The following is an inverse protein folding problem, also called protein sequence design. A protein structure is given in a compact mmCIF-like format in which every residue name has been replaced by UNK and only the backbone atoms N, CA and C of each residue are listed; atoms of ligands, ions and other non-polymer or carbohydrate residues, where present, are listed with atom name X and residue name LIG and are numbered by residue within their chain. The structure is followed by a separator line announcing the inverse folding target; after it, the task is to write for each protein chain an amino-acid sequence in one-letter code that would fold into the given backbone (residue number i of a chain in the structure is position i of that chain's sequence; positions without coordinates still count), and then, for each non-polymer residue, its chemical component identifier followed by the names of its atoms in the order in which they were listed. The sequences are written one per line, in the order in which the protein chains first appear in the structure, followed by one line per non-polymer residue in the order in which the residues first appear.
data_IF_347485227311
#
_entry.id   IF_347485227311
#
_cell.length_a   1.000
_cell.length_b   1.000
_cell.length_c   1.000
_cell.angle_alpha   90.00
_cell.angle_beta   90.00
_cell.angle_gamma   90.00
#
_symmetry.space_group_name_H-M   'P 1'
#
loop_
_entity.id
_entity.type
_entity.pdbx_description
1 polymer ?
#
# COMPACT_ATOMS: atom_id res chain seq x y z
N UNK A 1 -6.57 3.57 29.13
CA UNK A 1 -8.16 3.55 27.78
C UNK A 1 -8.98 4.11 28.21
N UNK A 2 -9.31 4.17 29.64
CA UNK A 2 -10.83 5.03 30.09
C UNK A 2 -10.82 6.23 29.48
N UNK A 3 -9.40 7.17 29.68
CA UNK A 3 -9.01 8.28 29.33
C UNK A 3 -9.74 8.60 27.66
N UNK A 4 -9.00 7.56 26.66
CA UNK A 4 -9.15 7.58 25.24
C UNK A 4 -10.61 7.38 24.84
N UNK A 5 -11.28 6.83 25.41
CA UNK A 5 -12.70 6.37 25.21
C UNK A 5 -13.72 7.69 25.69
N UNK A 6 -13.13 8.33 26.56
CA UNK A 6 -13.58 9.52 27.30
C UNK A 6 -13.54 10.66 26.01
N UNK A 7 -12.94 10.83 25.60
CA UNK A 7 -11.79 11.46 24.39
C UNK A 7 -12.90 11.58 23.41
N UNK A 8 -12.90 10.28 22.94
CA UNK A 8 -14.16 9.92 22.11
C UNK A 8 -15.37 10.87 21.87
N UNK A 9 -15.90 10.76 23.17
CA UNK A 9 -17.46 11.32 23.47
C UNK A 9 -17.17 12.98 23.64
N UNK A 10 -15.80 13.02 24.06
CA UNK A 10 -15.49 14.81 23.86
C UNK A 10 -15.64 15.00 22.49
N UNK A 11 -15.13 14.90 21.51
CA UNK A 11 -14.90 14.90 19.66
C UNK A 11 -16.48 14.63 19.31
N UNK A 12 -17.30 14.22 20.33
CA UNK A 12 -18.76 14.08 19.61
C UNK A 12 -19.46 15.35 19.79
N UNK A 13 -19.42 15.76 21.33
CA UNK A 13 -19.22 17.39 22.04
C UNK A 13 -18.76 18.59 21.71
N UNK A 14 -18.00 18.09 21.16
CA UNK A 14 -16.66 19.40 20.49
C UNK A 14 -16.50 19.21 19.08
N UNK A 15 -17.64 18.69 18.25
CA UNK A 15 -17.41 18.33 16.99
C UNK A 15 -17.42 20.47 16.28
N UNK A 16 -17.82 21.26 16.85
CA UNK A 16 -17.77 22.32 16.32
C UNK A 16 -16.27 23.45 16.79
N UNK A 17 -15.65 22.80 17.45
CA UNK A 17 -14.29 23.36 18.31
C UNK A 17 -13.25 22.68 17.65
N UNK A 18 -12.67 23.27 16.53
CA UNK A 18 -11.92 22.62 15.79
C UNK A 18 -10.21 22.76 16.61
N UNK A 19 -10.09 23.15 17.79
CA UNK A 19 -8.70 23.41 18.41
C UNK A 19 -9.05 22.23 19.07
N UNK A 20 -9.98 22.08 20.02
CA UNK A 20 -10.03 21.08 20.61
C UNK A 20 -10.48 19.58 20.19
N UNK A 21 -10.89 19.21 18.67
CA UNK A 21 -10.84 18.34 18.21
C UNK A 21 -9.51 17.95 17.88
N UNK A 22 -8.53 18.79 17.20
CA UNK A 22 -7.38 18.63 16.94
C UNK A 22 -6.24 18.07 17.89
N UNK A 23 -6.72 19.18 19.31
CA UNK A 23 -6.11 18.51 20.21
C UNK A 23 -6.18 16.71 20.80
N UNK A 24 -7.52 16.58 20.89
CA UNK A 24 -8.09 15.49 20.81
C UNK A 24 -7.01 14.34 19.55
N UNK A 25 -6.82 14.53 18.92
CA UNK A 25 -6.47 13.92 17.89
C UNK A 25 -4.89 13.46 18.22
N UNK A 26 -3.90 15.02 18.37
CA UNK A 26 -2.88 14.88 18.95
C UNK A 26 -2.58 13.90 20.16
N UNK A 27 -3.32 13.79 20.84
CA UNK A 27 -3.15 12.86 22.14
C UNK A 27 -3.09 11.48 21.60
N UNK A 28 -4.51 11.46 20.78
CA UNK A 28 -4.39 9.60 20.62
C UNK A 28 -2.30 9.35 19.67
N UNK A 29 -2.39 10.32 18.88
CA UNK A 29 -0.89 10.40 17.82
C UNK A 29 0.47 10.14 19.05
N UNK A 30 0.22 11.16 20.58
CA UNK A 30 1.36 10.86 21.11
C UNK A 30 1.11 9.44 21.91
N UNK A 31 -0.02 8.90 22.16
CA UNK A 31 0.19 7.75 22.81
C UNK A 31 0.06 6.58 22.11
N UNK A 32 -0.20 6.55 20.55
CA UNK A 32 -0.02 5.47 19.71
C UNK A 32 1.68 5.99 19.52
N UNK A 33 2.45 6.73 19.06
CA UNK A 33 3.88 6.87 18.98
C UNK A 33 4.71 6.28 20.60
N UNK A 34 4.17 6.74 21.21
CA UNK A 34 5.36 6.35 22.41
C UNK A 34 4.82 5.30 23.04
N UNK A 35 3.46 4.84 23.20
CA UNK A 35 3.30 3.51 23.98
C UNK A 35 3.42 1.84 22.97
N UNK A 36 2.52 2.18 21.83
CA UNK A 36 1.89 1.41 20.95
C UNK A 36 3.41 0.20 20.92
N UNK A 37 4.71 0.25 20.38
CA UNK A 37 5.46 -0.65 20.36
C UNK A 37 5.53 -1.40 21.93
N UNK A 38 5.22 -1.03 22.86
CA UNK A 38 5.59 -1.51 24.05
C UNK A 38 4.34 -2.31 24.71
N UNK A 39 3.29 -2.04 23.84
CA UNK A 39 2.23 -2.66 24.71
C UNK A 39 1.67 -4.08 24.14
N UNK A 40 1.70 -4.96 25.02
CA UNK A 40 1.06 -6.52 24.47
C UNK A 40 0.08 -6.26 23.61
N UNK A 41 -0.60 -7.33 23.20
CA UNK A 41 -1.59 -7.82 21.65
C UNK A 41 -2.83 -7.39 22.62
N UNK A 42 -3.25 -8.01 23.68
CA UNK A 42 -4.52 -7.40 24.06
C UNK A 42 -4.89 -6.06 24.37
N UNK A 43 -3.71 -4.80 24.42
CA UNK A 43 -3.63 -3.73 25.13
C UNK A 43 -3.40 -2.69 23.71
N UNK A 44 -2.76 -3.58 22.50
CA UNK A 44 -2.80 -3.07 21.33
C UNK A 44 -4.00 -2.98 20.66
N UNK A 45 -4.67 -4.10 20.62
CA UNK A 45 -5.99 -4.48 20.44
C UNK A 45 -7.19 -3.26 20.64
N UNK A 46 -7.05 -3.34 21.73
CA UNK A 46 -7.70 -1.85 22.66
C UNK A 46 -7.33 -0.28 22.02
N UNK A 47 -6.33 -0.53 21.65
CA UNK A 47 -5.88 1.30 21.46
C UNK A 47 -6.04 1.11 19.79
N UNK A 48 -5.95 0.23 18.96
CA UNK A 48 -6.42 0.10 17.87
C UNK A 48 -7.74 0.14 17.05
N UNK A 49 -8.48 -0.22 18.04
CA UNK A 49 -10.30 -0.37 18.44
C UNK A 49 -10.82 1.30 18.65
N UNK A 50 -9.79 2.00 19.99
CA UNK A 50 -9.97 3.06 20.22
C UNK A 50 -10.12 4.28 18.86
N UNK A 51 -8.45 3.92 18.50
CA UNK A 51 -8.15 5.01 17.49
C UNK A 51 -9.27 4.61 16.10
N UNK A 52 -9.81 3.47 15.90
CA UNK A 52 -10.68 3.15 14.48
C UNK A 52 -12.29 4.16 14.82
N UNK A 53 -12.70 3.89 16.01
CA UNK A 53 -14.02 4.60 16.72
C UNK A 53 -13.50 6.11 16.55
N UNK A 54 -12.62 6.76 16.84
CA UNK A 54 -12.16 7.97 16.65
C UNK A 54 -12.70 8.56 15.63
N UNK A 55 -11.73 7.72 14.40
CA UNK A 55 -12.11 8.13 12.82
C UNK A 55 -13.09 8.05 12.32
N UNK A 56 -13.51 6.92 13.12
CA UNK A 56 -14.86 6.56 12.45
C UNK A 56 -15.92 8.13 12.85
N UNK A 57 -15.84 8.65 14.06
CA UNK A 57 -16.40 9.62 15.10
C UNK A 57 -16.27 11.03 13.92
N UNK A 58 -14.80 11.78 13.79
CA UNK A 58 -13.97 12.72 13.29
C UNK A 58 -14.74 12.38 11.76
N UNK A 59 -14.85 11.22 11.01
CA UNK A 59 -15.64 11.12 9.68
C UNK A 59 -16.65 11.44 9.38
N UNK A 60 -17.71 10.89 10.32
CA UNK A 60 -19.11 11.62 10.50
C UNK A 60 -19.17 12.42 10.95
N UNK A 61 -18.43 13.17 11.58
CA UNK A 61 -18.60 14.91 11.89
C UNK A 61 -18.67 15.81 11.27
N UNK A 62 -17.64 15.46 10.07
CA UNK A 62 -17.07 15.93 9.00
C UNK A 62 -17.46 15.73 7.46
N UNK A 63 -17.81 15.05 7.58
CA UNK A 63 -18.54 14.37 5.94
C UNK A 63 -19.88 15.20 5.47
N UNK A 64 -20.12 15.84 4.78
CA UNK A 64 -20.55 16.74 4.10
C UNK A 64 -20.63 17.86 4.72
N UNK A 65 -19.76 18.58 5.24
CA UNK A 65 -20.08 19.72 6.20
C UNK A 65 -19.20 20.31 5.09
N UNK A 66 -20.28 21.69 4.64
CA UNK A 66 -19.72 22.68 4.30
C UNK A 66 -19.92 23.55 5.50
N UNK A 67 -18.00 23.73 5.13
CA UNK A 67 -17.43 25.00 6.54
C UNK A 67 -17.31 26.42 5.49
N UNK A 68 -17.91 27.45 6.08
CA UNK A 68 -17.89 28.67 5.25
C UNK A 68 -16.88 29.36 5.98
N UNK A 69 -16.24 29.27 6.98
CA UNK A 69 -15.53 29.56 7.94
C UNK A 69 -13.52 29.86 6.83
N UNK A 70 -13.50 31.30 6.77
CA UNK A 70 -12.06 31.38 6.17
C UNK A 70 -10.38 30.27 6.06
N UNK A 71 -10.76 29.92 7.62
CA UNK A 71 -9.68 29.08 8.52
C UNK A 71 -9.79 27.15 8.14
N UNK A 72 -11.38 27.22 7.50
CA UNK A 72 -11.70 26.13 7.92
C UNK A 72 -11.02 24.68 6.82
N UNK A 73 -10.36 25.58 5.73
CA UNK A 73 -9.70 24.46 4.95
C UNK A 73 -8.17 24.56 5.88
N UNK A 74 -7.19 25.24 6.23
CA UNK A 74 -6.12 24.72 6.98
C UNK A 74 -6.60 23.99 8.51
N UNK A 75 -7.66 24.34 9.03
CA UNK A 75 -7.94 23.44 10.74
C UNK A 75 -8.25 21.87 10.11
N UNK A 76 -8.76 21.83 8.93
CA UNK A 76 -9.36 20.16 8.41
C UNK A 76 -7.90 19.54 8.25
N UNK A 77 -7.05 20.49 7.33
CA UNK A 77 -5.35 19.81 6.67
C UNK A 77 -4.62 19.80 7.73
N UNK A 78 -4.96 20.04 9.13
CA UNK A 78 -3.96 19.70 10.52
C UNK A 78 -4.43 18.62 10.97
N UNK A 79 -5.69 18.67 11.13
CA UNK A 79 -6.40 17.15 11.70
C UNK A 79 -6.45 15.73 10.85
N UNK A 80 -6.40 16.36 9.44
CA UNK A 80 -5.92 15.09 8.41
C UNK A 80 -4.36 14.71 8.22
N UNK A 81 -3.30 16.00 8.48
CA UNK A 81 -1.90 15.48 8.45
C UNK A 81 -1.49 14.83 10.16
N UNK A 82 -2.89 15.13 11.41
CA UNK A 82 -1.70 14.07 12.53
C UNK A 82 -3.15 13.01 12.27
N UNK A 83 -4.03 12.82 11.72
CA UNK A 83 -4.63 11.20 11.37
C UNK A 83 -3.72 10.44 10.58
N UNK A 84 -2.96 11.34 9.56
CA UNK A 84 -2.24 10.38 8.77
C UNK A 84 -0.96 9.75 9.56
N UNK A 85 -0.44 10.79 10.44
CA UNK A 85 0.55 10.56 11.52
C UNK A 85 0.10 9.56 12.45
N UNK A 86 -1.14 9.56 12.81
CA UNK A 86 -1.52 8.32 14.09
C UNK A 86 -1.69 7.07 13.31
N UNK A 87 -2.19 6.89 12.28
CA UNK A 87 -2.42 5.95 11.28
C UNK A 87 -0.66 5.18 11.02
N UNK A 88 0.17 5.94 10.68
CA UNK A 88 1.63 5.67 10.40
C UNK A 88 2.39 4.81 11.93
N UNK A 89 2.06 5.56 12.84
CA UNK A 89 2.50 5.58 14.47
C UNK A 89 1.80 3.97 14.12
N UNK A 90 0.84 3.99 13.99
CA UNK A 90 -0.60 2.81 14.40
C UNK A 90 0.33 0.82 13.71
N UNK A 91 1.06 1.45 12.62
CA UNK A 91 1.79 0.38 11.92
C UNK A 91 3.01 0.03 12.50
N UNK A 92 3.69 1.37 13.42
CA UNK A 92 4.93 1.03 13.82
C UNK A 92 5.36 -0.79 14.25
N UNK A 93 4.11 -0.79 15.30
CA UNK A 93 3.60 -2.41 16.19
C UNK A 93 4.34 -3.72 15.30
N UNK A 94 3.64 -3.56 14.12
CA UNK A 94 4.21 -4.56 13.04
C UNK A 94 5.74 -4.69 12.95
N UNK A 95 6.66 -3.62 13.11
CA UNK A 95 8.25 -3.70 12.79
C UNK A 95 9.05 -3.66 14.02
N UNK A 96 8.26 -2.73 14.88
CA UNK A 96 9.02 -2.88 16.19
C UNK A 96 7.75 -3.48 17.22
N UNK A 97 8.34 -4.74 17.66
CA UNK A 97 7.41 -5.38 19.13
C UNK A 97 8.53 -5.54 19.93
N UNK A 98 8.38 -4.64 21.28
CA UNK A 98 9.40 -4.77 22.25
C UNK A 98 8.64 -5.33 23.44
N UNK A 99 7.46 -5.81 23.06
CA UNK A 99 6.19 -6.63 24.27
C UNK A 99 7.03 -8.02 24.47
N UNK A 100 7.56 -8.52 23.68
CA UNK A 100 8.45 -9.93 23.87
C UNK A 100 9.22 -9.62 25.11
N UNK A 101 9.57 -8.95 25.85
CA UNK A 101 10.33 -8.78 26.97
C UNK A 101 9.63 -9.49 28.35
N UNK A 102 8.69 -10.10 28.17
CA UNK A 102 7.92 -11.62 29.53
C UNK A 102 8.67 -12.72 29.04
N UNK A 103 9.03 -13.23 27.48
CA UNK A 103 8.83 -14.17 26.65
C UNK A 103 9.75 -15.13 27.16
N UNK A 104 11.25 -14.46 27.50
CA UNK A 104 12.43 -15.30 28.11
C UNK A 104 12.18 -15.92 29.33
N UNK A 105 11.00 -16.32 30.23
CA UNK A 105 11.04 -16.65 31.47
C UNK A 105 9.67 -17.79 31.03
N UNK A 106 9.13 -17.95 29.88
CA UNK A 106 7.91 -19.02 29.59
C UNK A 106 8.26 -19.38 28.29
N UNK A 107 8.58 -21.15 28.77
CA UNK A 107 8.64 -21.80 27.60
C UNK A 107 8.11 -22.22 26.50
N UNK A 108 8.23 -21.82 25.42
CA UNK A 108 7.28 -22.36 24.55
C UNK A 108 6.48 -23.29 23.90
N UNK A 109 5.22 -23.48 24.59
CA UNK A 109 4.05 -24.68 23.24
C UNK A 109 3.56 -23.95 22.48
N UNK A 110 4.10 -24.76 21.33
CA UNK A 110 3.53 -24.19 20.20
C UNK A 110 1.93 -24.87 20.04
N UNK A 111 1.37 -23.90 20.19
CA UNK A 111 -0.52 -24.02 20.70
C UNK A 111 -1.14 -22.57 19.59
N UNK A 112 -1.35 -22.90 18.92
CA UNK A 112 -2.89 -22.12 18.54
C UNK A 112 -3.35 -20.80 17.82
N UNK A 113 -2.30 -20.49 16.27
CA UNK A 113 -3.38 -19.86 15.04
C UNK A 113 -4.10 -19.84 15.08
N UNK A 114 -5.12 -20.11 15.36
CA UNK A 114 -6.70 -20.26 14.73
C UNK A 114 -7.75 -19.62 15.31
N UNK A 115 -7.59 -18.09 15.10
CA UNK A 115 -8.88 -17.17 14.46
C UNK A 115 -8.13 -15.63 13.29
N UNK A 116 -8.39 -14.84 12.09
CA UNK A 116 -8.24 -14.16 11.65
C UNK A 116 -7.72 -13.14 12.61
N UNK A 117 -6.77 -13.21 13.44
CA UNK A 117 -6.76 -11.75 13.81
C UNK A 117 -6.71 -10.54 13.07
N UNK A 118 -7.22 -9.36 13.42
CA UNK A 118 -7.43 -8.23 13.12
C UNK A 118 -6.06 -7.50 13.00
N UNK A 119 -5.27 -7.28 12.09
CA UNK A 119 -3.72 -6.82 12.15
C UNK A 119 -3.77 -5.44 12.08
N UNK A 120 -2.75 -4.66 12.38
CA UNK A 120 -2.68 -3.18 12.46
C UNK A 120 -2.57 -2.67 10.92
N UNK A 121 -2.57 -3.05 10.11
CA UNK A 121 -2.40 -2.95 8.73
C UNK A 121 -4.10 -2.85 8.06
N UNK A 122 -4.91 -3.79 8.57
CA UNK A 122 -5.98 -3.68 8.40
C UNK A 122 -6.96 -2.55 8.91
N UNK A 123 -6.84 -2.17 10.03
CA UNK A 123 -6.78 -1.36 11.14
C UNK A 123 -6.54 0.25 9.83
N UNK A 124 -5.30 0.36 10.10
CA UNK A 124 -4.90 1.55 8.96
C UNK A 124 -5.42 1.50 7.97
N UNK A 125 -5.37 0.57 6.68
CA UNK A 125 -6.27 0.47 5.78
C UNK A 125 -7.60 0.79 5.86
N UNK A 126 -8.64 0.55 6.65
CA UNK A 126 -9.75 1.02 7.60
C UNK A 126 -9.93 2.33 7.69
N UNK A 127 -9.20 3.18 8.34
CA UNK A 127 -8.62 4.07 8.77
C UNK A 127 -8.47 5.23 7.33
N UNK A 128 -7.60 4.64 6.56
CA UNK A 128 -7.75 5.56 5.51
C UNK A 128 -9.08 5.83 4.52
N UNK A 129 -9.64 4.59 4.39
CA UNK A 129 -10.59 4.64 3.73
C UNK A 129 -11.89 5.38 4.34
N UNK A 130 -11.81 5.85 5.64
CA UNK A 130 -13.13 6.77 6.45
C UNK A 130 -12.74 7.68 6.33
N UNK A 131 -11.43 8.37 6.01
CA UNK A 131 -10.68 9.95 5.85
C UNK A 131 -10.17 10.77 4.19
N UNK A 132 -10.28 9.05 3.37
CA UNK A 132 -9.87 9.40 1.92
C UNK A 132 -11.65 10.42 1.41
N UNK A 133 -12.67 10.03 1.89
CA UNK A 133 -13.60 11.13 1.45
C UNK A 133 -13.37 12.48 1.35
N UNK A 134 -12.57 13.16 3.25
CA UNK A 134 -12.65 14.16 3.36
C UNK A 134 -11.05 14.66 2.76
N UNK A 135 -10.06 14.38 2.34
CA UNK A 135 -9.35 14.39 1.28
C UNK A 135 -9.66 15.29 0.00
N UNK A 136 -9.81 16.48 0.18
CA UNK A 136 -10.44 16.97 -1.50
C UNK A 136 -8.80 16.98 -2.48
N UNK A 137 -9.18 17.36 -3.20
CA UNK A 137 -8.21 17.47 -4.61
C UNK A 137 -7.30 19.08 -3.96
N UNK A 138 -7.99 20.19 -3.48
CA UNK A 138 -7.83 21.03 -2.97
C UNK A 138 -6.31 20.73 -1.65
N UNK A 139 -6.63 20.02 -0.83
CA UNK A 139 -5.73 19.34 0.55
C UNK A 139 -5.09 18.80 0.07
N UNK A 140 -4.59 17.87 -1.35
CA UNK A 140 -4.11 17.38 -2.25
C UNK A 140 -2.85 18.06 -2.27
N UNK A 141 -3.25 19.54 -2.43
CA UNK A 141 -2.30 20.71 -2.89
C UNK A 141 -1.08 20.75 -2.18
N UNK A 142 -1.17 20.62 -0.32
CA UNK A 142 -0.24 20.70 0.31
C UNK A 142 0.25 19.06 0.37
N UNK A 143 1.76 20.14 0.22
CA UNK A 143 2.76 18.68 0.08
C UNK A 143 2.75 17.78 0.79
N UNK A 144 2.54 18.61 2.19
CA UNK A 144 2.81 17.45 3.13
C UNK A 144 2.16 16.24 4.00
N UNK A 145 0.66 16.65 3.57
CA UNK A 145 -0.23 15.61 3.80
C UNK A 145 -0.51 14.96 2.80
N UNK A 146 0.28 15.41 1.29
CA UNK A 146 -0.22 14.33 -0.31
C UNK A 146 1.11 13.53 0.48
N UNK A 147 2.23 13.99 0.31
CA UNK A 147 3.76 13.02 0.70
C UNK A 147 3.38 12.10 1.89
N UNK A 148 2.55 12.67 2.57
CA UNK A 148 2.27 11.64 3.82
C UNK A 148 1.64 10.44 3.71
N UNK A 149 0.54 10.79 3.35
CA UNK A 149 -0.79 10.51 2.41
C UNK A 149 0.00 9.02 1.21
N UNK A 150 0.69 9.51 0.55
CA UNK A 150 1.01 8.54 -0.37
C UNK A 150 1.93 7.59 0.46
N UNK A 151 3.41 8.39 0.99
CA UNK A 151 3.66 7.51 2.00
C UNK A 151 3.23 6.35 2.30
N UNK A 152 2.30 6.46 3.22
CA UNK A 152 1.33 5.79 3.91
C UNK A 152 0.64 4.33 3.25
N UNK A 153 -0.22 4.75 1.77
CA UNK A 153 -0.28 4.13 1.15
C UNK A 153 0.00 3.16 0.01
N UNK A 154 1.43 3.27 -0.24
CA UNK A 154 2.23 2.62 -0.95
C UNK A 154 2.99 1.83 -0.10
N UNK A 155 3.88 2.32 1.34
CA UNK A 155 4.28 1.44 2.40
C UNK A 155 3.03 0.38 2.60
N UNK A 156 2.10 0.35 2.78
CA UNK A 156 1.32 -0.72 2.81
C UNK A 156 1.44 -1.86 1.94
N UNK A 157 1.40 -1.26 0.30
CA UNK A 157 1.30 -2.09 -0.75
C UNK A 157 2.94 -2.81 -0.98
N UNK A 158 3.78 -2.09 -0.16
CA UNK A 158 5.24 -2.69 -0.41
C UNK A 158 5.24 -3.86 0.94
N UNK A 159 4.37 -3.67 1.79
CA UNK A 159 4.76 -4.95 2.95
C UNK A 159 3.88 -5.76 3.41
N UNK A 160 2.66 -5.42 2.92
CA UNK A 160 1.43 -6.31 2.90
C UNK A 160 0.64 -6.99 1.41
N UNK A 161 1.15 -6.41 0.93
CA UNK A 161 0.73 -6.78 -0.59
C UNK A 161 -0.57 -7.89 -0.84
N UNK A 162 -0.27 -8.84 0.31
CA UNK A 162 -1.33 -9.89 0.24
C UNK A 162 -2.65 -9.53 0.62
N UNK A 163 -2.87 -8.65 1.47
CA UNK A 163 -4.09 -7.97 1.56
C UNK A 163 -4.69 -7.24 1.02
N UNK A 164 -4.17 -6.43 -0.31
CA UNK A 164 -4.54 -5.43 -1.66
C UNK A 164 -6.14 -6.02 -1.99
N UNK A 165 -5.72 -7.67 -2.72
CA UNK A 165 -6.82 -8.36 -3.13
C UNK A 165 -8.48 -8.51 -2.33
N UNK A 166 -7.78 -8.71 -0.67
CA UNK A 166 -8.68 -8.89 0.27
C UNK A 166 -9.20 -7.56 0.73
N UNK A 167 -9.35 -6.40 0.17
CA UNK A 167 -10.11 -5.15 0.56
C UNK A 167 -11.37 -5.23 -0.22
N UNK A 168 -12.41 -4.24 0.68
CA UNK A 168 -13.85 -4.42 0.02
C UNK A 168 -13.31 -3.34 -1.13
N UNK A 169 -14.81 -3.77 -2.08
CA UNK A 169 -14.23 -3.37 -3.57
C UNK A 169 -14.17 -1.71 -3.61
N UNK A 170 -14.91 -1.26 -2.52
CA UNK A 170 -14.81 0.82 -2.93
C UNK A 170 -12.85 1.14 -2.60
N UNK A 171 -12.89 0.54 -1.46
CA UNK A 171 -11.41 0.86 -0.93
C UNK A 171 -10.22 0.11 -1.76
N UNK A 172 -10.39 -0.75 -2.22
CA UNK A 172 -9.43 -1.29 -3.65
C UNK A 172 -9.85 -0.53 -4.72
N UNK A 173 -10.78 0.09 -5.21
CA UNK A 173 -10.79 1.04 -6.34
C UNK A 173 -10.42 2.35 -5.76
N UNK A 174 -10.38 2.92 -4.78
CA UNK A 174 -9.92 4.17 -4.07
C UNK A 174 -8.60 4.10 -4.14
N UNK A 175 -7.85 3.04 -3.78
CA UNK A 175 -6.08 2.69 -3.63
C UNK A 175 -6.09 2.77 -4.93
N UNK A 176 -6.30 1.89 -5.96
CA UNK A 176 -6.02 1.95 -7.51
C UNK A 176 -5.79 2.88 -7.67
N UNK A 177 -7.10 3.95 -7.46
CA UNK A 177 -7.25 5.43 -8.36
C UNK A 177 -6.17 6.64 -8.07
N UNK A 178 -5.77 6.25 -6.34
CA UNK A 178 -5.01 6.67 -5.77
C UNK A 178 -3.34 6.71 -6.34
N UNK A 179 -3.14 5.21 -6.80
CA UNK A 179 -2.05 5.14 -7.36
C UNK A 179 -1.28 6.31 -8.44
N UNK A 180 -2.65 5.08 -9.52
CA UNK A 180 -3.07 5.93 -10.70
C UNK A 180 -2.69 7.31 -10.82
N UNK A 181 -3.19 8.56 -9.91
CA UNK A 181 -3.33 10.07 -9.62
C UNK A 181 -1.87 10.27 -9.23
N UNK A 182 -1.20 9.53 -8.26
CA UNK A 182 0.25 9.63 -7.87
C UNK A 182 1.25 9.53 -9.15
N UNK A 183 0.94 8.68 -10.03
CA UNK A 183 1.64 8.30 -11.22
C UNK A 183 1.37 9.67 -12.36
N UNK A 184 0.45 10.22 -12.56
CA UNK A 184 -0.18 10.73 -13.57
C UNK A 184 0.47 11.99 -13.40
N UNK A 185 -0.17 12.58 -12.26
CA UNK A 185 -0.66 13.85 -11.59
C UNK A 185 -0.05 14.79 -10.62
N UNK A 186 1.11 14.02 -9.74
CA UNK A 186 1.31 14.93 -8.76
C UNK A 186 3.11 14.49 -8.81
N UNK A 187 4.13 14.72 -7.63
CA UNK A 187 5.03 15.36 -7.68
C UNK A 187 6.27 13.85 -8.09
N UNK A 188 7.43 14.37 -8.51
CA UNK A 188 8.18 13.40 -8.95
C UNK A 188 8.85 12.40 -7.50
N UNK A 189 8.26 12.87 -6.53
CA UNK A 189 8.69 11.81 -5.04
C UNK A 189 7.38 10.96 -5.07
N UNK A 190 6.30 11.47 -5.10
CA UNK A 190 4.88 10.69 -5.10
C UNK A 190 4.55 9.88 -6.59
N UNK A 191 4.90 10.03 -7.21
CA UNK A 191 5.17 8.87 -8.90
C UNK A 191 6.15 8.23 -8.57
N UNK A 192 7.54 8.56 -7.83
CA UNK A 192 8.43 7.44 -7.88
C UNK A 192 8.19 6.30 -6.59
N UNK A 193 7.00 6.91 -5.32
CA UNK A 193 6.29 5.61 -4.57
C UNK A 193 5.61 4.97 -5.20
N UNK A 194 4.73 5.40 -6.02
CA UNK A 194 3.59 4.74 -6.29
C UNK A 194 3.98 3.59 -7.86
N UNK A 195 5.27 4.10 -8.35
CA UNK A 195 5.85 3.30 -9.01
C UNK A 195 6.46 1.59 -8.25
N UNK A 196 6.90 2.20 -6.81
CA UNK A 196 7.59 0.92 -6.36
C UNK A 196 6.92 0.33 -5.72
N UNK A 197 5.59 1.08 -5.60
CA UNK A 197 4.64 -0.05 -4.92
C UNK A 197 4.19 -0.11 -5.97
N UNK A 198 3.85 -0.66 -7.44
CA UNK A 198 3.63 -1.28 -8.17
C UNK A 198 3.78 -2.44 -8.26
N UNK A 199 5.41 -3.14 -8.40
CA UNK A 199 5.96 -3.87 -8.48
C UNK A 199 5.91 -5.58 -7.19
N UNK A 200 5.73 -4.79 -6.22
CA UNK A 200 5.39 -6.14 -5.29
C UNK A 200 3.69 -6.36 -5.36
N UNK A 201 3.04 -5.44 -5.87
CA UNK A 201 1.49 -5.58 -5.77
C UNK A 201 1.65 -6.78 -7.36
N UNK A 202 2.65 -6.45 -8.48
CA UNK A 202 2.88 -7.55 -9.58
C UNK A 202 3.00 -8.47 -8.91
N UNK A 203 3.94 -8.77 -8.35
CA UNK A 203 4.32 -10.00 -7.65
C UNK A 203 3.92 -10.75 -6.98
N UNK A 204 2.21 -10.16 -6.18
CA UNK A 204 1.53 -10.83 -5.31
C UNK A 204 0.84 -11.88 -6.38
N UNK A 205 0.58 -10.23 -7.91
CA UNK A 205 -0.59 -11.21 -8.39
C UNK A 205 0.01 -12.56 -8.87
N UNK A 206 1.27 -12.47 -9.60
CA UNK A 206 2.16 -13.98 -10.19
C UNK A 206 2.28 -14.72 -8.85
N UNK A 207 2.25 -14.93 -7.67
CA UNK A 207 2.30 -15.45 -6.25
C UNK A 207 0.53 -16.20 -6.49
N UNK A 208 -0.26 -15.81 -6.73
CA UNK A 208 -1.29 -16.07 -6.51
C UNK A 208 -1.94 -17.01 -7.67
N UNK A 209 -1.62 -16.61 -9.21
CA UNK A 209 -1.95 -17.14 -10.15
C UNK A 209 -3.29 -17.41 -10.46
N UNK A 210 -4.19 -16.38 -9.64
CA UNK A 210 -5.27 -15.77 -10.84
C UNK A 210 -5.01 -14.67 -11.46
N UNK A 211 -5.42 -15.28 -12.54
CA UNK A 211 -5.59 -14.86 -13.73
C UNK A 211 -6.68 -13.68 -13.74
N UNK A 212 -7.74 -13.68 -13.04
CA UNK A 212 -9.01 -12.85 -13.26
C UNK A 212 -9.49 -12.31 -12.42
N UNK A 213 -8.15 -11.84 -11.30
CA UNK A 213 -8.65 -11.16 -9.88
C UNK A 213 -8.66 -9.60 -10.52
N UNK A 214 -9.05 -8.85 -9.63
CA UNK A 214 -9.39 -7.66 -9.47
C UNK A 214 -7.69 -7.11 -9.76
N UNK A 215 -7.27 -7.32 -9.14
CA UNK A 215 -6.10 -6.79 -8.97
C UNK A 215 -5.14 -7.19 -9.85
N UNK A 216 -5.51 -8.31 -10.90
CA UNK A 216 -4.69 -8.51 -12.10
C UNK A 216 -5.38 -7.43 -13.28
N UNK A 217 -6.18 -7.43 -13.19
CA UNK A 217 -6.92 -6.45 -13.85
C UNK A 217 -6.54 -4.85 -13.66
N UNK A 218 -6.49 -4.34 -12.81
CA UNK A 218 -5.67 -3.10 -12.07
C UNK A 218 -4.11 -3.18 -12.55
N UNK A 219 -3.14 -4.56 -12.26
CA UNK A 219 -2.02 -4.06 -13.14
C UNK A 219 -1.90 -4.15 -14.87
N UNK A 220 -2.58 -4.42 -15.15
CA UNK A 220 -3.05 -4.46 -16.67
C UNK A 220 -3.16 -3.14 -17.02
N UNK A 221 -3.74 -2.26 -16.46
CA UNK A 221 -4.01 -0.84 -16.21
C UNK A 221 -2.61 0.17 -15.93
N UNK A 222 -2.11 -0.08 -15.25
CA UNK A 222 -0.68 0.31 -15.10
C UNK A 222 0.28 0.09 -16.06
N UNK A 223 0.28 -1.46 -16.52
CA UNK A 223 1.50 -1.51 -17.50
C UNK A 223 1.33 -0.53 -18.52
N UNK A 224 0.44 -0.37 -19.05
CA UNK A 224 0.00 1.39 -19.91
C UNK A 224 0.26 2.49 -19.62
N UNK A 225 0.57 2.91 -18.25
CA UNK A 225 0.97 4.03 -17.98
C UNK A 225 2.01 3.94 -17.82
N UNK A 226 3.15 3.01 -17.28
CA UNK A 226 4.35 2.66 -16.95
C UNK A 226 4.83 2.69 -18.66
N UNK A 227 3.99 2.51 -19.24
CA UNK A 227 4.55 2.18 -20.91
C UNK A 227 4.47 3.84 -21.44
N UNK A 228 3.96 4.31 -21.83
CA UNK A 228 3.37 5.90 -21.66
C UNK A 228 4.34 6.77 -21.38
N UNK A 229 4.64 6.68 -19.98
CA UNK A 229 5.56 7.23 -18.94
C UNK A 229 6.67 6.76 -19.34
N UNK A 230 7.44 5.70 -19.50
CA UNK A 230 8.91 5.84 -19.89
C UNK A 230 9.03 5.82 -21.57
N UNK A 231 8.16 5.95 -22.51
CA UNK A 231 8.12 5.94 -23.74
C UNK A 231 8.28 7.55 -24.23
N UNK A 232 7.07 8.32 -23.44
CA UNK A 232 6.89 9.50 -23.97
C UNK A 232 7.32 10.78 -23.01
N UNK A 233 7.61 10.80 -21.96
CA UNK A 233 7.96 11.66 -20.68
C UNK A 233 10.00 12.42 -21.15
N UNK A 234 10.25 12.94 -21.12
CA UNK A 234 11.79 13.63 -20.97
C UNK A 234 12.01 13.11 -19.81
N UNK A 235 13.14 11.96 -20.00
CA UNK A 235 13.45 11.69 -18.81
C UNK A 235 14.28 12.29 -17.57
N UNK A 236 13.65 12.02 -16.41
CA UNK A 236 14.56 12.12 -14.86
C UNK A 236 15.02 10.68 -14.47
N UNK A 237 16.52 10.55 -14.81
CA UNK A 237 17.12 9.72 -14.43
C UNK A 237 16.77 8.61 -13.17
N UNK A 238 16.36 9.46 -12.04
CA UNK A 238 15.79 8.74 -10.81
C UNK A 238 14.73 8.12 -10.93
N UNK A 239 13.68 8.73 -11.86
CA UNK A 239 12.50 7.71 -11.71
C UNK A 239 12.72 6.45 -12.29
N UNK A 240 13.66 6.77 -13.42
CA UNK A 240 13.74 5.86 -14.60
C UNK A 240 14.36 3.89 -14.19
N UNK A 241 14.50 4.36 -12.73
CA UNK A 241 15.13 2.82 -11.85
C UNK A 241 13.86 2.04 -11.74
N UNK A 242 12.88 2.96 -11.31
CA UNK A 242 11.41 2.69 -10.45
C UNK A 242 10.75 2.19 -11.28
N UNK A 243 10.51 2.83 -12.31
CA UNK A 243 9.71 3.04 -13.35
C UNK A 243 9.95 1.41 -14.52
N UNK A 244 11.22 1.35 -14.22
CA UNK A 244 11.90 0.06 -15.36
C UNK A 244 11.44 -1.36 -14.55
N UNK A 245 11.77 -1.01 -13.46
CA UNK A 245 11.59 -2.26 -12.30
C UNK A 245 9.80 -2.89 -12.07
N UNK A 246 9.01 -1.65 -11.83
CA UNK A 246 7.92 -1.84 -12.24
C UNK A 246 6.88 -2.14 -13.58
N UNK A 247 7.78 -1.56 -14.47
CA UNK A 247 7.64 -2.06 -15.87
C UNK A 247 7.87 -3.24 -16.14
N UNK A 248 9.11 -4.19 -15.71
CA UNK A 248 9.03 -5.31 -15.66
C UNK A 248 8.94 -6.35 -15.40
N UNK A 249 8.19 -5.76 -14.15
CA UNK A 249 7.73 -7.30 -13.23
C UNK A 249 5.88 -7.15 -14.31
N UNK A 250 5.35 -6.01 -14.42
CA UNK A 250 3.93 -5.64 -15.27
C UNK A 250 4.46 -7.02 -16.47
N UNK A 251 5.37 -6.67 -17.17
CA UNK A 251 5.95 -7.14 -18.45
C UNK A 251 5.74 -8.69 -18.59
N UNK A 252 6.19 -9.15 -16.84
CA UNK A 252 6.05 -10.56 -16.70
C UNK A 252 5.34 -11.38 -16.42
N UNK A 253 4.30 -10.83 -15.93
CA UNK A 253 3.00 -10.99 -15.49
C UNK A 253 2.06 -10.87 -16.77
N UNK A 254 1.84 -10.14 -17.29
CA UNK A 254 1.37 -10.28 -18.79
C UNK A 254 1.71 -11.19 -19.47
N UNK A 255 3.19 -11.90 -19.96
CA UNK A 255 3.77 -11.80 -21.38
C UNK A 255 2.32 -13.08 -21.43
N UNK A 256 1.19 -13.80 -21.24
CA UNK A 256 0.55 -15.01 -22.56
C UNK A 256 -0.78 -14.09 -22.90
N UNK A 257 -0.57 -12.44 -22.74
CA UNK A 257 -2.29 -11.91 -23.05
C UNK A 257 -2.03 -10.93 -24.08
N UNK A 258 -0.05 -10.45 -24.43
CA UNK A 258 -0.41 -8.99 -24.91
C UNK A 258 0.31 -9.05 -25.57
N UNK A 259 1.33 -10.35 -26.01
CA UNK A 259 3.03 -10.46 -26.56
C UNK A 259 2.93 -9.99 -28.17
N UNK A 260 1.42 -9.82 -28.80
CA UNK A 260 0.97 -9.29 -30.20
C UNK A 260 0.81 -8.40 -30.19
N UNK A 261 0.14 -7.24 -29.34
CA UNK A 261 -0.39 -5.80 -29.32
C UNK A 261 0.82 -5.18 -28.74
N UNK A 262 1.49 -5.69 -27.77
CA UNK A 262 2.46 -4.48 -27.05
C UNK A 262 3.84 -5.13 -27.70
N UNK A 263 3.94 -6.00 -28.56
CA UNK A 263 5.60 -6.17 -29.30
C UNK A 263 5.53 -5.01 -30.63
N UNK A 264 4.23 -5.50 -31.14
CA UNK A 264 3.71 -4.48 -32.22
C UNK A 264 3.77 -2.93 -32.13
N UNK A 265 3.45 -2.43 -30.81
CA UNK A 265 3.83 -1.19 -30.50
C UNK A 265 5.38 -0.40 -30.02
N UNK A 266 6.09 -1.49 -29.36
CA UNK A 266 7.20 -1.68 -28.65
C UNK A 266 7.89 -1.94 -30.65
N UNK A 267 7.67 -2.46 -30.89
CA UNK A 267 8.81 -3.00 -31.96
C UNK A 267 8.85 -1.49 -33.33
N UNK A 268 7.18 -0.90 -33.40
CA UNK A 268 6.96 0.51 -34.01
C UNK A 268 7.73 1.32 -33.35
N UNK A 269 7.92 1.37 -31.86
CA UNK A 269 8.60 2.65 -30.86
C UNK A 269 10.12 2.70 -31.03
N UNK A 270 10.67 0.92 -30.82
CA UNK A 270 11.69 1.02 -31.08
C UNK A 270 12.45 0.97 -32.08
N UNK A 271 11.84 1.05 -33.28
CA UNK A 271 12.45 1.59 -34.62
C UNK A 271 12.55 3.04 -35.02
N UNK A 272 11.85 3.90 -34.06
CA UNK A 272 12.02 5.58 -34.15
C UNK A 272 13.01 5.68 -33.27
N UNK A 273 13.26 4.97 -31.98
CA UNK A 273 14.13 5.90 -30.72
C UNK A 273 15.49 5.01 -29.92
N UNK A 274 16.36 4.88 -30.64
CA UNK A 274 17.72 4.46 -29.88
C UNK A 274 17.57 4.05 -29.03
N UNK A 275 17.11 5.24 -28.07
CA UNK A 275 17.35 4.91 -26.25
C UNK A 275 16.68 3.31 -26.37
N UNK A 276 15.61 3.25 -26.05
CA UNK A 276 14.77 2.06 -25.80
C UNK A 276 15.42 1.06 -26.24
N UNK A 277 16.73 0.96 -27.67
CA UNK A 277 17.19 -0.60 -27.00
C UNK A 277 18.42 -0.54 -26.29
N UNK A 278 18.78 0.66 -25.45
CA UNK A 278 19.76 0.81 -24.10
C UNK A 278 18.12 0.57 -23.24
N UNK A 279 17.68 0.65 -22.61
CA UNK A 279 16.52 0.67 -21.96
C UNK A 279 16.33 -1.23 -21.77
N UNK A 280 16.32 -1.50 -23.25
CA UNK A 280 16.22 -3.04 -23.56
C UNK A 280 17.44 -3.74 -22.98
N UNK A 281 18.31 -3.40 -23.19
CA UNK A 281 19.82 -3.99 -22.79
C UNK A 281 19.81 -4.12 -21.16
N UNK A 282 19.37 -2.72 -20.59
CA UNK A 282 19.07 -2.81 -19.24
C UNK A 282 18.30 -3.74 -18.51
N UNK A 283 17.19 -3.77 -19.04
CA UNK A 283 16.04 -4.70 -18.82
C UNK A 283 16.80 -6.36 -18.75
N UNK A 284 17.32 -6.87 -20.67
CA UNK A 284 18.16 -8.07 -20.48
C UNK A 284 19.07 -8.02 -19.54
N UNK A 285 19.59 -7.15 -18.68
CA UNK A 285 20.57 -7.17 -17.96
C UNK A 285 20.09 -7.52 -16.41
N UNK A 286 19.21 -6.60 -16.20
CA UNK A 286 18.05 -7.41 -15.27
C UNK A 286 17.27 -8.27 -15.53
N UNK A 287 17.39 -9.08 -16.52
CA UNK A 287 16.28 -10.46 -16.61
C UNK A 287 17.75 -11.29 -16.21
N UNK A 288 18.77 -11.22 -16.69
CA UNK A 288 19.70 -12.36 -16.50
C UNK A 288 20.06 -12.48 -14.47
N UNK A 289 20.03 -10.91 -14.09
CA UNK A 289 20.40 -10.77 -12.96
C UNK A 289 18.96 -11.76 -12.12
N UNK A 290 17.96 -11.54 -12.52
CA UNK A 290 16.65 -11.53 -12.08
C UNK A 290 16.40 -12.74 -11.99
N UNK A 291 16.94 -13.90 -13.06
CA UNK A 291 16.50 -14.75 -13.08
C UNK A 291 17.84 -16.38 -11.52
N UNK A 292 18.51 -15.07 -11.39
CA UNK A 292 18.84 -15.63 -10.05
C UNK A 292 17.93 -15.39 -8.59
N UNK A 293 17.27 -14.93 -8.65
CA UNK A 293 16.33 -14.45 -7.94
C UNK A 293 15.03 -15.49 -8.05
N UNK A 294 14.64 -15.21 -9.38
CA UNK A 294 13.08 -16.21 -9.49
C UNK A 294 13.68 -17.58 -9.32
N UNK A 295 14.65 -18.45 -9.78
CA UNK A 295 14.91 -20.00 -9.64
C UNK A 295 15.05 -20.27 -7.82
N UNK A 296 15.02 -19.19 -6.87
CA UNK A 296 15.21 -19.19 -5.63
C UNK A 296 13.69 -19.27 -5.15
N UNK A 297 12.59 -18.77 -5.84
CA UNK A 297 11.29 -18.80 -5.45
C UNK A 297 10.84 -20.46 -6.36
N UNK A 298 11.35 -21.14 -7.40
CA UNK A 298 10.73 -22.11 -7.74
C UNK A 298 10.68 -23.76 -7.40
N UNK A 299 11.49 -23.81 -6.33
CA UNK A 299 11.78 -24.99 -5.71
C UNK A 299 10.72 -25.63 -4.52
N UNK A 300 9.57 -24.92 -4.25
CA UNK A 300 8.51 -25.47 -3.55
C UNK A 300 6.96 -26.37 -4.05
N UNK A 301 7.17 -25.60 -5.68
CA UNK A 301 5.85 -26.69 -5.94
C UNK A 301 6.25 -27.92 -6.88
N UNK A 302 7.38 -28.75 -6.79
CA UNK A 302 6.90 -29.99 -6.88
C UNK A 302 7.22 -30.65 -5.68
N UNK A 303 6.20 -31.06 -5.12
CA UNK A 303 5.67 -31.86 -4.18
C UNK A 303 4.05 -32.64 -4.26
N UNK A 304 3.90 -32.94 -5.61
CA UNK A 304 2.25 -33.31 -5.51
C UNK A 304 2.15 -33.71 -6.91
N UNK A 305 2.39 -34.39 -7.68
CA UNK A 305 1.75 -35.21 -9.10
C UNK A 305 2.78 -36.18 -9.52
N UNK A 306 2.20 -37.29 -8.68
CA UNK A 306 2.21 -38.78 -9.21
C UNK A 306 3.41 -39.06 -10.01
N UNK A 307 4.63 -40.21 -9.37
CA UNK A 307 5.48 -41.23 -9.87
C UNK A 307 5.14 -41.87 -10.16
N UNK A 308 4.64 -41.92 -11.79
CA UNK A 308 3.90 -43.39 -11.98
C UNK A 308 4.12 -43.16 -13.85
N UNK A 309 5.06 -43.37 -14.79
CA UNK A 309 5.21 -43.55 -15.72
C UNK A 309 6.64 -43.89 -16.64
N UNK A 310 7.59 -44.58 -15.79
CA UNK A 310 8.96 -45.52 -16.17
C UNK A 310 8.92 -46.48 -15.27
N UNK A 311 8.00 -47.48 -16.09
CA UNK A 311 8.52 -48.68 -15.89
C UNK A 311 7.82 -49.60 -17.20
N UNK A 312 8.94 -49.73 -18.46
CA UNK A 312 8.69 -50.39 -19.90
C UNK A 312 8.97 -50.21 -20.90
N UNK A 313 10.52 -50.46 -20.65
CA UNK A 313 10.99 -51.11 -22.26
C UNK A 313 12.58 -51.60 -21.67
N UNK A 314 12.73 -52.69 -21.11
CA UNK A 314 13.88 -53.66 -21.73
C UNK A 314 13.43 -54.63 -22.12
N UNK A 315 13.92 -55.11 -23.39
CA UNK A 315 13.67 -55.78 -24.33
C UNK A 315 14.57 -55.26 -25.92
#
# INVERSE_FOLDING_TARGET
MDFLNNCIGLMEVYKNTPETVNLIIEVFVEVAHKQICYLGEAKAMNLYEACLTLLQVYSKNNLGRQRIDVTAEEDQYQDLLLIMELLTNLLSKEFIDFSDTDEVFRGHEPGQATNRSVSAADVVLYGVNLVLPLMSQDLLKFPSLCNQYYKLITFICEIFPEKIPQLPEDLFKSLMYSLELGMSSMSSEVCQLCLEAVTPLAEQCAKAQETDSTLFLATRHFLKMVFDMLVLQKHNTEMTTAAGEAFYTLVCLHQVWHLDTYTLEISNLLKESGWLLYVWQTIELFWLEGTLRWSVVQPLAQSGVNTELWSGCSG
#
